data_IF_261080083902
#
_entry.id   IF_261080083902
#
_cell.length_a   1.000
_cell.length_b   1.000
_cell.length_c   1.000
_cell.angle_alpha   90.00
_cell.angle_beta   90.00
_cell.angle_gamma   90.00
#
_symmetry.space_group_name_H-M   'P 1'
#
loop_
_entity.id
_entity.type
_entity.pdbx_description
1 polymer ?
#
# COMPACT_ATOMS: atom_id res chain seq x y z
N UNK A 1 37.09 -16.19 -31.05
CA UNK A 1 36.60 -15.44 -30.09
C UNK A 1 35.55 -14.47 -30.72
N UNK A 2 34.24 -15.13 -30.83
CA UNK A 2 33.27 -14.27 -30.30
C UNK A 2 32.71 -13.17 -29.93
N UNK A 3 32.94 -12.30 -30.42
CA UNK A 3 32.45 -10.63 -29.80
C UNK A 3 30.86 -10.94 -29.26
N UNK A 4 30.33 -11.09 -28.39
CA UNK A 4 29.30 -10.61 -27.86
C UNK A 4 28.74 -8.98 -28.34
N UNK A 5 28.36 -8.61 -28.63
CA UNK A 5 27.85 -7.36 -29.09
C UNK A 5 26.73 -7.21 -28.74
N UNK A 6 26.83 -6.71 -26.98
CA UNK A 6 25.31 -6.40 -26.17
C UNK A 6 24.80 -5.38 -27.14
N UNK A 7 23.75 -5.88 -27.66
CA UNK A 7 22.66 -4.72 -28.32
C UNK A 7 22.13 -3.83 -27.31
N UNK A 8 22.60 -2.75 -27.60
CA UNK A 8 22.74 -1.07 -26.66
C UNK A 8 20.35 -1.33 -26.96
N UNK A 9 20.28 -2.02 -25.54
CA UNK A 9 18.62 -2.33 -25.77
C UNK A 9 18.54 -0.75 -26.26
N UNK A 10 17.53 -0.97 -27.18
CA UNK A 10 16.29 0.51 -27.66
C UNK A 10 15.84 0.98 -26.72
N UNK A 11 15.57 2.00 -27.00
CA UNK A 11 14.70 3.22 -25.57
C UNK A 11 13.45 3.74 -26.57
N UNK A 12 12.54 3.54 -26.12
CA UNK A 12 11.21 3.87 -26.97
C UNK A 12 10.78 5.35 -25.82
N UNK A 13 11.05 6.64 -26.82
CA UNK A 13 10.28 7.77 -25.94
C UNK A 13 8.56 8.01 -25.81
N UNK A 14 8.08 8.09 -24.70
CA UNK A 14 6.38 8.06 -24.77
C UNK A 14 6.23 9.73 -26.04
N UNK A 15 7.47 11.10 -25.56
CA UNK A 15 6.69 12.12 -26.67
C UNK A 15 7.08 11.46 -28.23
N UNK A 16 8.27 10.11 -28.17
CA UNK A 16 7.92 10.38 -30.11
C UNK A 16 6.84 9.99 -30.50
N UNK A 17 5.86 9.26 -29.69
CA UNK A 17 4.50 8.74 -30.40
C UNK A 17 3.89 9.87 -30.76
N UNK A 18 2.36 9.35 -31.34
CA UNK A 18 1.77 10.50 -31.80
C UNK A 18 0.94 10.70 -30.89
N UNK A 19 0.69 12.30 -31.35
CA UNK A 19 0.42 13.32 -30.24
C UNK A 19 -1.51 13.32 -30.80
N UNK A 20 -2.03 12.18 -30.80
CA UNK A 20 -3.87 11.74 -30.90
C UNK A 20 -3.84 10.94 -29.59
N UNK A 21 -5.16 11.36 -29.27
CA UNK A 21 -5.74 10.64 -28.69
C UNK A 21 -5.95 11.29 -26.77
N UNK A 22 -5.80 9.87 -26.03
CA UNK A 22 -5.31 10.10 -24.49
C UNK A 22 -4.00 10.12 -23.97
N UNK A 23 -3.62 10.85 -22.91
CA UNK A 23 -2.23 10.04 -22.83
C UNK A 23 -1.84 8.87 -22.11
N UNK A 24 -3.07 8.14 -21.70
CA UNK A 24 -2.90 6.65 -21.33
C UNK A 24 -2.57 5.56 -23.14
N UNK A 25 -3.76 6.29 -24.12
CA UNK A 25 -3.25 5.28 -25.27
C UNK A 25 -1.95 6.21 -25.86
N UNK A 26 -1.16 7.01 -25.93
CA UNK A 26 -0.07 7.62 -25.92
C UNK A 26 1.16 6.71 -25.59
N UNK A 27 0.48 6.78 -24.25
CA UNK A 27 1.91 5.89 -23.20
C UNK A 27 2.24 4.28 -23.46
N UNK A 28 0.35 4.04 -24.06
CA UNK A 28 0.12 2.56 -24.62
C UNK A 28 0.96 1.83 -25.83
N UNK A 29 0.86 2.79 -26.56
CA UNK A 29 1.56 3.41 -27.80
C UNK A 29 3.00 2.28 -27.84
N UNK A 30 3.20 3.89 -26.92
CA UNK A 30 5.08 3.16 -26.64
C UNK A 30 5.38 2.11 -25.86
N UNK A 31 4.85 1.88 -25.16
CA UNK A 31 4.50 0.70 -24.50
C UNK A 31 4.49 -1.22 -25.35
N UNK A 32 3.91 -0.70 -26.31
CA UNK A 32 3.38 -1.47 -27.74
C UNK A 32 4.69 -1.87 -28.57
N UNK A 33 5.35 -0.64 -28.85
CA UNK A 33 6.41 -0.25 -29.85
C UNK A 33 7.99 -0.58 -29.10
N UNK A 34 7.85 -0.51 -27.97
CA UNK A 34 9.18 -1.18 -27.25
C UNK A 34 8.96 -1.91 -26.62
N UNK A 35 7.83 -2.83 -26.70
CA UNK A 35 7.56 -4.15 -25.67
C UNK A 35 9.05 -5.50 -25.44
N UNK A 36 9.17 -5.23 -24.05
CA UNK A 36 10.83 -6.31 -23.65
C UNK A 36 11.64 -4.98 -23.53
N UNK A 37 11.51 -3.89 -23.66
CA UNK A 37 12.70 -2.65 -24.03
C UNK A 37 12.68 -1.55 -22.88
N UNK A 38 13.55 -0.59 -22.72
CA UNK A 38 13.48 1.06 -21.59
C UNK A 38 12.38 1.48 -22.75
N UNK A 39 11.32 2.10 -21.68
CA UNK A 39 10.43 3.10 -22.44
C UNK A 39 10.28 4.35 -21.28
N UNK A 40 10.60 5.20 -21.65
CA UNK A 40 11.16 6.58 -21.20
C UNK A 40 9.53 7.87 -21.32
N UNK A 41 9.48 7.73 -19.87
CA UNK A 41 8.45 8.93 -19.78
C UNK A 41 9.07 9.73 -19.39
N UNK A 42 9.19 11.16 -19.50
CA UNK A 42 9.77 12.52 -19.08
C UNK A 42 8.38 13.64 -19.46
N UNK A 43 8.92 14.63 -18.98
CA UNK A 43 7.70 15.99 -19.01
C UNK A 43 7.41 15.62 -20.80
N UNK A 44 6.16 15.96 -20.35
CA UNK A 44 4.83 15.51 -21.57
C UNK A 44 5.24 16.91 -22.53
N UNK A 45 5.33 16.85 -23.59
CA UNK A 45 5.36 17.58 -24.57
C UNK A 45 4.14 17.38 -25.70
N UNK A 46 3.29 18.24 -26.09
CA UNK A 46 1.60 18.12 -27.27
C UNK A 46 1.61 19.36 -27.63
N UNK A 47 1.22 19.16 -28.78
CA UNK A 47 0.88 20.52 -29.89
C UNK A 47 -0.71 21.15 -29.26
N UNK A 48 -0.94 19.54 -28.66
CA UNK A 48 -2.26 20.28 -28.62
C UNK A 48 -3.03 20.58 -27.71
N UNK A 49 -2.56 20.58 -26.84
CA UNK A 49 -2.28 20.94 -24.95
C UNK A 49 -0.96 21.30 -24.84
N UNK A 50 0.03 22.54 -25.04
CA UNK A 50 1.51 23.15 -25.03
C UNK A 50 1.34 23.06 -23.39
N UNK A 51 0.45 23.80 -22.84
CA UNK A 51 0.48 24.28 -21.29
C UNK A 51 0.77 23.41 -20.22
N UNK A 52 0.74 21.76 -20.61
CA UNK A 52 0.56 20.71 -19.60
C UNK A 52 1.36 20.14 -20.07
N UNK A 53 2.93 20.08 -18.90
CA UNK A 53 3.92 19.47 -18.84
C UNK A 53 4.16 17.78 -18.10
N UNK A 54 2.65 17.68 -18.05
CA UNK A 54 2.78 16.43 -17.09
C UNK A 54 1.59 15.40 -17.69
N UNK A 55 1.64 14.06 -17.17
CA UNK A 55 0.97 13.05 -18.06
C UNK A 55 -0.49 12.71 -17.08
N UNK A 56 -1.90 12.91 -17.35
CA UNK A 56 -3.31 12.80 -16.76
C UNK A 56 -3.75 11.27 -17.65
N UNK A 57 -3.35 10.14 -16.74
CA UNK A 57 -3.91 9.35 -17.00
C UNK A 57 -5.03 8.50 -16.41
N UNK A 58 -6.50 7.60 -17.80
CA UNK A 58 -7.14 7.75 -17.15
C UNK A 58 -7.17 5.84 -17.18
N UNK A 59 -6.42 4.97 -17.31
CA UNK A 59 -6.20 3.86 -17.54
C UNK A 59 -4.65 3.75 -16.92
N UNK A 60 -4.53 2.12 -15.99
CA UNK A 60 -3.05 1.87 -15.36
C UNK A 60 -2.29 1.76 -16.88
N UNK A 61 -0.86 2.29 -16.57
CA UNK A 61 0.19 1.57 -17.68
C UNK A 61 0.41 0.25 -16.98
N UNK A 62 0.31 -0.53 -18.24
CA UNK A 62 0.91 -2.04 -18.16
C UNK A 62 2.08 -2.32 -18.58
N UNK A 63 2.78 -2.39 -17.73
CA UNK A 63 3.95 -3.18 -17.96
C UNK A 63 4.40 -5.01 -18.13
N UNK A 64 4.66 -5.23 -19.36
CA UNK A 64 4.79 -6.43 -19.80
C UNK A 64 5.97 -7.31 -18.85
N UNK A 65 6.56 -8.35 -19.09
CA UNK A 65 8.03 -8.79 -19.04
C UNK A 65 8.59 -8.08 -19.41
N UNK A 66 10.25 -8.30 -19.11
CA UNK A 66 11.19 -7.79 -19.36
C UNK A 66 11.46 -6.06 -19.61
N UNK A 67 10.57 -5.54 -19.07
CA UNK A 67 10.18 -4.24 -19.19
C UNK A 67 10.59 -3.04 -18.43
N UNK A 68 11.36 -2.07 -18.73
CA UNK A 68 11.85 -1.23 -17.69
C UNK A 68 10.91 0.35 -17.86
N UNK A 69 10.55 0.58 -17.37
CA UNK A 69 9.68 1.88 -17.53
C UNK A 69 10.85 2.68 -16.59
N UNK A 70 11.72 3.83 -17.27
CA UNK A 70 11.87 5.21 -17.00
C UNK A 70 10.67 6.50 -16.44
N UNK A 71 10.83 6.73 -15.78
CA UNK A 71 10.09 7.75 -15.26
C UNK A 71 10.75 9.40 -14.97
N UNK A 72 10.98 10.68 -16.15
CA UNK A 72 12.56 11.33 -15.91
C UNK A 72 11.60 12.78 -15.38
N UNK A 73 11.58 13.35 -13.94
CA UNK A 73 11.19 14.62 -14.23
C UNK A 73 10.33 15.26 -14.02
N UNK A 74 8.83 14.26 -13.96
CA UNK A 74 7.66 14.50 -14.28
C UNK A 74 6.89 14.01 -13.69
N UNK A 75 5.34 14.62 -13.96
CA UNK A 75 4.10 14.02 -12.74
C UNK A 75 3.13 13.33 -13.91
N UNK A 76 2.95 12.03 -12.66
CA UNK A 76 1.92 11.09 -13.60
C UNK A 76 0.64 11.29 -12.41
N UNK A 77 -0.47 11.74 -13.26
CA UNK A 77 -1.84 12.05 -12.28
C UNK A 77 -3.31 11.22 -12.86
N UNK A 78 -3.64 10.56 -12.21
CA UNK A 78 -5.24 9.96 -11.87
C UNK A 78 -5.62 11.14 -12.72
N UNK A 79 -6.65 10.84 -13.61
CA UNK A 79 -7.78 11.73 -14.06
C UNK A 79 -8.96 11.57 -13.32
N UNK A 80 -10.01 12.27 -13.15
CA UNK A 80 -11.13 12.18 -12.07
C UNK A 80 -12.21 10.85 -13.13
N UNK A 81 -11.77 10.59 -14.04
CA UNK A 81 -12.45 9.40 -14.33
C UNK A 81 -11.39 8.33 -14.53
N UNK A 82 -10.40 7.81 -13.77
CA UNK A 82 -9.81 6.90 -13.61
C UNK A 82 -10.51 6.21 -12.78
N UNK A 83 -10.43 4.82 -13.18
CA UNK A 83 -10.88 3.42 -12.09
C UNK A 83 -9.95 2.38 -11.99
N UNK A 84 -8.44 2.72 -12.41
CA UNK A 84 -7.61 1.80 -11.96
C UNK A 84 -6.47 2.23 -11.73
N UNK A 85 -5.32 1.22 -11.44
CA UNK A 85 -3.86 1.66 -10.66
C UNK A 85 -3.34 2.50 -11.65
N UNK A 86 -2.27 3.35 -11.22
CA UNK A 86 -1.05 4.09 -11.78
C UNK A 86 -0.41 3.24 -12.63
N UNK A 87 0.21 2.45 -12.35
CA UNK A 87 0.94 1.21 -13.39
C UNK A 87 0.43 -0.44 -12.47
N UNK A 88 0.27 -1.01 -13.13
CA UNK A 88 0.00 -2.34 -13.17
C UNK A 88 0.91 -3.48 -14.35
N UNK A 89 1.74 -4.86 -13.60
CA UNK A 89 2.24 -5.68 -14.29
C UNK A 89 0.97 -6.22 -15.28
N UNK A 90 1.49 -6.39 -16.55
CA UNK A 90 0.74 -6.87 -17.94
C UNK A 90 -0.61 -8.29 -17.54
N UNK A 91 0.28 -9.14 -17.02
CA UNK A 91 -0.12 -10.10 -16.59
C UNK A 91 -1.40 -10.17 -16.03
N UNK A 92 -1.71 -9.47 -15.16
CA UNK A 92 -3.30 -9.34 -14.33
C UNK A 92 -3.96 -8.12 -14.84
N UNK A 93 -5.45 -8.52 -14.40
CA UNK A 93 -6.73 -7.52 -14.21
C UNK A 93 -7.62 -7.77 -14.64
N UNK A 94 -8.58 -6.96 -14.94
CA UNK A 94 -10.48 -8.03 -15.03
C UNK A 94 -10.24 -8.54 -16.16
N UNK A 95 -10.94 -9.98 -15.89
CA UNK A 95 -11.39 -10.80 -16.71
C UNK A 95 -10.07 -11.71 -16.72
N UNK A 96 -8.97 -11.52 -15.94
CA UNK A 96 -8.07 -12.71 -16.31
C UNK A 96 -8.09 -13.41 -14.89
N UNK A 97 -8.97 -14.39 -15.64
CA UNK A 97 -9.09 -15.85 -14.44
C UNK A 97 -7.78 -16.57 -14.03
N UNK A 98 -6.98 -16.47 -15.19
CA UNK A 98 -5.31 -17.35 -14.60
C UNK A 98 -4.55 -16.12 -15.22
N UNK A 99 -3.64 -15.57 -13.61
CA UNK A 99 -2.59 -14.89 -13.94
C UNK A 99 -1.23 -15.86 -14.18
N UNK A 100 -0.53 -15.59 -15.10
CA UNK A 100 0.62 -16.12 -15.73
C UNK A 100 1.82 -15.29 -15.04
N UNK A 101 3.06 -16.36 -14.65
CA UNK A 101 4.10 -15.35 -14.12
C UNK A 101 4.92 -14.38 -15.35
N UNK A 102 4.98 -13.10 -14.37
CA UNK A 102 5.72 -12.31 -15.83
C UNK A 102 7.30 -12.32 -14.93
N UNK A 103 8.09 -11.25 -15.45
CA UNK A 103 9.38 -11.45 -14.75
C UNK A 103 10.27 -10.03 -15.34
N UNK A 104 11.19 -9.50 -14.96
CA UNK A 104 12.50 -8.33 -14.86
C UNK A 104 11.41 -7.29 -15.31
N UNK A 105 10.66 -6.68 -14.31
CA UNK A 105 10.08 -5.44 -14.62
C UNK A 105 10.28 -4.37 -13.85
N UNK A 106 10.62 -3.32 -14.16
CA UNK A 106 11.30 -2.07 -13.57
C UNK A 106 10.84 -0.91 -13.59
N UNK A 107 10.08 -0.52 -12.72
CA UNK A 107 10.21 1.21 -12.46
C UNK A 107 10.94 1.88 -11.47
N UNK A 108 11.93 2.97 -12.70
CA UNK A 108 12.69 4.04 -11.98
C UNK A 108 12.65 4.92 -12.53
N UNK A 109 12.42 5.80 -10.98
CA UNK A 109 12.37 7.34 -11.17
C UNK A 109 13.82 7.89 -11.31
N UNK A 110 14.15 9.17 -12.22
CA UNK A 110 15.28 9.99 -12.24
C UNK A 110 14.45 11.39 -11.73
N UNK A 111 15.44 11.94 -11.21
CA UNK A 111 15.27 13.46 -10.68
C UNK A 111 13.85 13.53 -9.63
N UNK A 112 13.09 14.48 -10.11
CA UNK A 112 11.67 14.82 -9.43
C UNK A 112 10.38 14.15 -10.08
N UNK A 113 10.46 12.62 -9.75
CA UNK A 113 8.88 12.02 -10.03
C UNK A 113 7.79 12.30 -9.37
N UNK A 114 6.36 12.38 -9.64
CA UNK A 114 5.34 12.37 -8.63
C UNK A 114 4.52 11.15 -9.89
N UNK A 115 4.00 10.57 -8.52
CA UNK A 115 2.36 9.69 -8.90
C UNK A 115 1.48 10.63 -8.01
N UNK A 116 0.40 11.43 -8.41
CA UNK A 116 -0.72 12.06 -7.84
C UNK A 116 -2.37 11.63 -8.22
N UNK A 117 -2.54 10.69 -7.35
CA UNK A 117 -4.18 10.65 -7.09
C UNK A 117 -5.07 11.46 -8.09
N UNK A 118 -6.23 10.95 -8.38
CA UNK A 118 -7.57 12.25 -9.25
C UNK A 118 -7.33 12.84 -8.07
N UNK A 119 -8.43 14.76 -8.35
CA UNK A 119 -8.78 15.68 -7.46
C UNK A 119 -9.94 15.11 -7.15
N UNK A 120 -11.09 14.45 -7.53
CA UNK A 120 -11.80 14.23 -7.27
C UNK A 120 -11.70 12.13 -7.61
N UNK A 121 -11.39 11.94 -6.39
CA UNK A 121 -11.05 10.29 -6.81
C UNK A 121 -12.39 9.27 -6.77
N UNK A 122 -12.72 8.61 -7.13
CA UNK A 122 -13.68 8.01 -7.49
C UNK A 122 -13.99 6.41 -6.95
N UNK A 123 -14.86 5.73 -6.54
CA UNK A 123 -14.55 4.19 -6.23
C UNK A 123 -14.29 3.68 -7.46
N UNK A 124 -13.51 2.29 -7.10
CA UNK A 124 -13.51 1.60 -8.36
C UNK A 124 -14.50 0.83 -8.88
N UNK A 125 -14.82 0.37 -9.64
CA UNK A 125 -16.04 -0.99 -9.93
C UNK A 125 -16.57 0.17 -11.20
N UNK A 126 -17.98 -0.39 -11.60
CA UNK A 126 -18.63 0.39 -12.09
C UNK A 126 -19.67 1.35 -12.03
N UNK A 127 -18.88 1.61 -11.31
CA UNK A 127 -20.06 2.80 -10.21
C UNK A 127 -19.83 4.11 -10.80
N UNK A 128 -20.43 4.64 -11.07
CA UNK A 128 -21.12 6.01 -10.93
C UNK A 128 -21.25 6.58 -9.62
N UNK A 129 -20.90 5.90 -8.92
CA UNK A 129 -20.62 6.29 -7.64
C UNK A 129 -19.21 7.26 -6.91
N UNK A 130 -19.79 8.08 -6.94
CA UNK A 130 -19.37 9.60 -6.54
C UNK A 130 -19.33 9.06 -4.94
N UNK A 131 -18.05 8.12 -4.31
CA UNK A 131 -17.82 7.87 -2.74
C UNK A 131 -17.62 9.74 -1.81
N UNK A 132 -19.17 9.68 -1.30
CA UNK A 132 -18.51 10.93 -0.84
C UNK A 132 -18.49 10.40 1.10
N UNK A 133 -17.72 10.09 1.41
CA UNK A 133 -17.35 9.87 3.02
C UNK A 133 -16.32 11.36 3.64
N UNK A 134 -17.63 11.54 4.87
CA UNK A 134 -16.93 12.14 5.78
C UNK A 134 -16.23 11.46 6.77
N UNK A 135 -15.43 12.48 7.31
CA UNK A 135 -14.32 12.03 7.69
C UNK A 135 -14.85 11.38 9.14
N UNK A 136 -14.01 10.50 9.54
CA UNK A 136 -14.43 10.32 10.83
C UNK A 136 -14.54 10.68 12.34
N UNK A 137 -13.55 12.27 11.89
CA UNK A 137 -13.60 13.08 13.11
C UNK A 137 -14.19 13.86 13.49
N UNK A 138 -15.50 13.71 12.21
CA UNK A 138 -16.80 14.29 12.47
C UNK A 138 -17.79 13.82 12.33
N UNK A 139 -18.21 13.21 13.30
CA UNK A 139 -19.27 11.73 13.49
C UNK A 139 -20.37 13.02 14.07
N UNK A 140 -20.54 14.30 13.82
CA UNK A 140 -21.75 15.18 14.82
C UNK A 140 -22.08 15.57 13.09
N UNK A 141 -21.04 15.41 11.95
CA UNK A 141 -21.48 15.75 10.25
C UNK A 141 -22.17 14.65 9.74
N UNK A 142 -21.85 13.53 10.29
CA UNK A 142 -22.30 11.98 9.60
C UNK A 142 -23.18 11.53 9.16
N UNK A 143 -24.35 11.95 10.77
CA UNK A 143 -25.79 11.92 10.52
C UNK A 143 -26.08 12.65 9.45
N UNK A 144 -25.34 13.98 9.23
CA UNK A 144 -25.85 15.05 8.18
C UNK A 144 -25.83 14.79 7.24
N UNK A 145 -24.91 13.83 6.58
CA UNK A 145 -24.43 13.50 5.00
C UNK A 145 -23.90 12.14 4.88
N UNK A 146 -25.28 11.17 5.55
CA UNK A 146 -25.60 10.13 5.18
C UNK A 146 -26.03 9.76 3.42
N UNK A 147 -25.44 10.27 2.51
CA UNK A 147 -25.53 10.80 0.89
C UNK A 147 -25.99 9.30 0.28
N UNK A 148 -25.84 7.94 1.15
CA UNK A 148 -26.15 6.82 0.08
C UNK A 148 -27.52 6.61 0.22
N UNK A 149 -28.00 6.97 1.69
CA UNK A 149 -29.55 6.84 1.55
C UNK A 149 -30.50 8.22 1.34
N UNK A 150 -31.65 8.01 1.05
CA UNK A 150 -32.79 8.28 0.48
C UNK A 150 -32.56 9.93 1.33
N UNK A 151 -32.87 11.02 0.78
CA UNK A 151 -33.16 12.31 1.64
C UNK A 151 -33.89 12.19 2.68
N UNK A 152 -35.25 11.37 2.91
CA UNK A 152 -36.30 11.03 3.78
C UNK A 152 -35.88 10.17 4.86
N UNK A 153 -34.48 9.14 4.95
CA UNK A 153 -34.06 8.75 6.04
C UNK A 153 -32.68 9.58 6.36
N UNK A 154 -32.22 10.49 6.14
CA UNK A 154 -30.88 10.84 6.42
C UNK A 154 -31.08 11.12 7.97
N UNK A 155 -32.12 11.73 8.41
CA UNK A 155 -32.77 12.36 9.38
C UNK A 155 -32.54 11.37 10.80
N UNK A 156 -32.97 10.31 10.49
CA UNK A 156 -33.22 9.30 11.40
C UNK A 156 -32.08 8.39 11.35
N UNK A 157 -31.22 8.45 10.22
CA UNK A 157 -30.67 7.24 10.47
C UNK A 157 -28.63 7.56 11.22
N UNK A 158 -29.00 6.23 11.86
CA UNK A 158 -27.66 6.51 12.89
C UNK A 158 -26.52 5.75 12.56
N UNK A 159 -25.85 6.25 11.76
CA UNK A 159 -24.38 5.77 11.14
C UNK A 159 -23.65 5.17 11.98
N UNK A 160 -23.45 3.78 11.09
CA UNK A 160 -22.59 3.00 12.11
C UNK A 160 -21.01 2.76 11.53
N UNK A 161 -20.25 2.09 11.98
CA UNK A 161 -19.13 2.19 11.79
C UNK A 161 -18.73 1.19 10.39
N UNK A 162 -19.87 0.25 10.14
CA UNK A 162 -20.49 -0.52 8.96
C UNK A 162 -20.62 0.40 7.96
N UNK A 163 -21.59 0.80 7.86
CA UNK A 163 -21.93 1.96 7.20
C UNK A 163 -20.83 2.89 6.27
N UNK A 164 -19.75 3.14 7.69
CA UNK A 164 -18.82 4.04 7.40
C UNK A 164 -17.71 2.65 6.15
N UNK A 165 -17.42 1.76 6.64
CA UNK A 165 -16.62 0.86 5.74
C UNK A 165 -17.39 0.27 4.58
N UNK A 166 -18.48 0.18 4.61
CA UNK A 166 -19.16 -0.15 3.32
C UNK A 166 -19.28 1.00 2.29
N UNK A 167 -19.18 2.42 2.59
CA UNK A 167 -19.28 3.39 1.81
C UNK A 167 -17.47 3.92 1.76
N UNK A 168 -17.08 3.58 2.09
CA UNK A 168 -15.31 4.06 2.34
C UNK A 168 -14.55 3.58 0.22
N UNK A 169 -14.31 4.74 0.51
CA UNK A 169 -13.43 4.98 -1.02
C UNK A 169 -12.71 3.54 -1.28
N UNK A 170 -12.91 3.22 -2.16
CA UNK A 170 -12.54 1.84 -2.90
C UNK A 170 -13.05 0.82 -2.93
N UNK A 171 -13.73 0.68 -1.99
CA UNK A 171 -14.87 -0.68 -2.03
C UNK A 171 -16.03 -0.45 -2.74
N UNK A 172 -16.00 -2.13 -3.41
CA UNK A 172 -17.41 -2.31 -4.29
C UNK A 172 -17.98 -3.37 -3.10
N UNK A 173 -17.83 -3.21 -1.83
CA UNK A 173 -18.36 -4.08 -0.05
C UNK A 173 -19.71 -4.32 -0.53
N UNK A 174 -20.50 -3.13 -1.37
CA UNK A 174 -22.20 -3.35 -1.20
C UNK A 174 -22.75 -3.83 -2.43
N UNK A 175 -21.77 -4.32 -3.31
CA UNK A 175 -22.65 -5.48 -4.50
C UNK A 175 -21.63 -6.66 -4.15
N UNK A 176 -23.23 -7.45 -3.41
CA UNK A 176 -22.87 -8.46 -2.81
C UNK A 176 -22.52 -10.35 -4.01
N UNK A 177 -21.43 -10.32 -4.04
CA UNK A 177 -21.04 -11.08 -5.04
C UNK A 177 -20.21 -10.98 -6.28
N UNK A 178 -19.82 -9.94 -6.32
CA UNK A 178 -19.01 -9.34 -7.83
C UNK A 178 -17.45 -9.39 -7.34
N UNK A 179 -16.72 -9.85 -6.58
CA UNK A 179 -15.34 -10.32 -6.39
C UNK A 179 -14.47 -9.62 -7.28
N UNK A 180 -14.82 -9.94 -8.96
CA UNK A 180 -13.88 -9.70 -9.95
C UNK A 180 -14.03 -7.88 -10.40
N UNK A 181 -14.51 -7.20 -9.87
CA UNK A 181 -14.47 -5.53 -9.82
C UNK A 181 -13.88 -5.02 -8.74
N UNK A 182 -12.67 -5.86 -7.90
CA UNK A 182 -12.30 -5.46 -6.74
C UNK A 182 -11.75 -4.29 -6.57
N UNK A 183 -11.38 -3.75 -5.56
CA UNK A 183 -10.53 -2.82 -4.49
C UNK A 183 -9.43 -2.83 -5.17
N UNK A 184 -8.80 -4.01 -5.41
CA UNK A 184 -7.52 -3.62 -5.85
C UNK A 184 -6.76 -2.41 -7.14
N UNK A 185 -7.66 -2.16 -7.94
CA UNK A 185 -8.07 -0.77 -8.82
C UNK A 185 -7.83 0.33 -7.95
N UNK A 186 -7.82 0.40 -7.17
CA UNK A 186 -6.92 1.92 -5.83
C UNK A 186 -6.15 1.62 -5.77
N UNK A 187 -5.05 0.54 -5.66
CA UNK A 187 -4.13 0.31 -5.56
C UNK A 187 -2.86 1.19 -6.25
N UNK A 188 -2.07 2.07 -5.74
CA UNK A 188 -1.36 3.15 -6.68
C UNK A 188 -0.51 2.00 -7.89
N UNK A 189 0.35 1.16 -7.22
CA UNK A 189 0.76 0.27 -8.31
C UNK A 189 1.20 -1.14 -7.89
N UNK A 190 0.51 -2.12 -9.13
CA UNK A 190 0.07 -3.73 -8.09
C UNK A 190 0.83 -4.68 -9.34
N UNK A 191 1.67 -5.35 -8.54
CA UNK A 191 2.62 -6.40 -9.63
C UNK A 191 1.54 -7.62 -8.88
N UNK A 192 1.54 -8.58 -9.61
CA UNK A 192 0.92 -9.98 -9.34
C UNK A 192 2.49 -11.01 -10.12
N UNK A 193 2.95 -12.00 -9.07
CA UNK A 193 3.21 -13.56 -10.16
C UNK A 193 4.31 -12.79 -10.24
N UNK A 194 5.48 -11.49 -10.04
CA UNK A 194 6.44 -11.15 -11.04
C UNK A 194 7.95 -11.51 -10.09
N UNK A 195 8.54 -12.38 -10.90
CA UNK A 195 9.90 -12.64 -10.82
C UNK A 195 10.78 -11.58 -11.11
N UNK A 196 11.83 -11.12 -10.31
CA UNK A 196 13.02 -10.24 -10.36
C UNK A 196 11.86 -8.80 -10.49
N UNK A 197 12.01 -7.79 -9.76
CA UNK A 197 11.53 -6.65 -10.34
C UNK A 197 11.90 -5.50 -9.39
N UNK A 198 12.20 -3.77 -9.64
CA UNK A 198 12.58 -3.05 -8.87
C UNK A 198 11.51 -1.88 -9.16
N UNK A 199 11.53 -1.69 -8.52
CA UNK A 199 10.41 -0.05 -7.81
C UNK A 199 11.27 1.00 -7.51
N UNK A 200 11.81 1.98 -7.62
CA UNK A 200 12.38 3.41 -7.38
C UNK A 200 12.37 4.79 -7.52
N UNK A 201 12.66 5.49 -6.60
CA UNK A 201 12.54 7.12 -6.95
C UNK A 201 11.40 7.53 -7.12
N UNK A 202 10.52 7.02 -6.60
CA UNK A 202 9.15 7.88 -7.23
C UNK A 202 8.69 8.67 -5.95
N UNK A 203 7.84 9.77 -5.70
CA UNK A 203 7.14 10.56 -5.20
C UNK A 203 5.09 9.76 -4.97
N UNK A 204 4.64 9.67 -4.32
CA UNK A 204 3.64 9.11 -4.45
C UNK A 204 2.85 10.10 -3.51
N UNK A 205 1.39 10.89 -4.24
CA UNK A 205 0.77 11.50 -3.11
C UNK A 205 -0.75 11.30 -3.18
N UNK A 206 -1.66 11.34 -2.69
CA UNK A 206 -2.75 10.95 -2.47
C UNK A 206 -3.56 9.95 -3.39
N UNK A 207 -3.11 8.75 -2.99
CA UNK A 207 -3.48 7.46 -3.56
C UNK A 207 -4.77 7.09 -3.38
N UNK A 208 -5.60 6.39 -4.09
CA UNK A 208 -6.87 5.96 -3.59
C UNK A 208 -6.98 4.82 -2.94
N UNK A 209 -6.02 4.22 -2.27
CA UNK A 209 -6.25 3.59 -1.33
C UNK A 209 -4.63 3.11 -1.16
N UNK A 210 -3.98 2.16 -0.93
CA UNK A 210 -2.99 1.41 -0.66
C UNK A 210 -1.58 1.95 -2.12
N UNK A 211 -0.61 2.68 -1.72
CA UNK A 211 0.10 3.04 -2.98
C UNK A 211 0.96 2.02 -3.66
N UNK A 212 1.27 1.29 -3.17
CA UNK A 212 2.11 -0.40 -3.55
C UNK A 212 1.32 -1.52 -3.21
N UNK A 213 1.41 -2.26 -3.85
CA UNK A 213 0.85 -3.64 -3.70
C UNK A 213 1.38 -5.00 -4.11
N UNK A 214 2.53 -5.69 -3.55
CA UNK A 214 3.04 -7.37 -4.43
C UNK A 214 2.66 -8.17 -4.10
N UNK A 215 1.93 -9.16 -5.19
CA UNK A 215 0.74 -10.40 -4.69
C UNK A 215 1.93 -11.12 -5.41
N UNK A 216 2.31 -12.61 -4.49
CA UNK A 216 2.84 -13.55 -4.82
C UNK A 216 4.35 -12.97 -6.20
N UNK A 217 5.03 -12.03 -5.60
CA UNK A 217 6.19 -11.59 -6.08
C UNK A 217 7.85 -12.54 -5.79
N UNK A 218 8.71 -12.45 -5.93
CA UNK A 218 9.60 -13.16 -5.52
C UNK A 218 10.97 -12.10 -5.97
N UNK A 219 11.91 -12.31 -5.53
CA UNK A 219 13.35 -11.33 -6.06
C UNK A 219 13.13 -9.92 -6.65
N UNK A 220 12.91 -8.70 -5.52
CA UNK A 220 12.23 -7.75 -5.62
C UNK A 220 13.14 -6.89 -4.90
N UNK A 221 13.03 -5.53 -5.29
CA UNK A 221 13.36 -4.06 -4.51
C UNK A 221 12.92 -3.30 -4.94
N UNK A 222 12.38 -2.62 -3.53
CA UNK A 222 11.21 -1.25 -3.47
C UNK A 222 11.94 -0.61 -2.97
N UNK A 223 12.62 0.96 -3.37
CA UNK A 223 13.57 1.72 -3.02
C UNK A 223 13.25 3.24 -3.11
N UNK A 224 14.00 4.18 -2.30
CA UNK A 224 13.53 5.74 -2.41
C UNK A 224 12.46 5.89 -2.98
N UNK A 225 11.39 5.72 -2.04
CA UNK A 225 10.25 6.21 -1.70
C UNK A 225 9.69 7.07 -0.85
N UNK A 226 8.86 8.25 -1.48
CA UNK A 226 8.36 9.32 -0.60
C UNK A 226 6.78 9.57 -0.36
N UNK A 227 6.14 9.18 0.79
CA UNK A 227 4.92 8.88 0.34
C UNK A 227 4.54 11.14 1.27
N UNK A 228 3.21 11.11 0.66
CA UNK A 228 2.50 12.41 1.05
C UNK A 228 0.88 12.16 1.13
N UNK A 229 -0.08 11.56 1.90
CA UNK A 229 -0.82 11.09 2.01
C UNK A 229 -2.07 11.85 3.35
N UNK A 230 -2.87 12.10 2.40
CA UNK A 230 -3.88 13.18 3.68
C UNK A 230 -4.79 12.58 4.23
N UNK A 231 -4.90 11.35 3.85
CA UNK A 231 -6.64 10.65 4.34
C UNK A 231 -7.82 11.69 3.94
N UNK A 232 -7.89 13.01 5.07
CA UNK A 232 -8.97 13.85 4.21
C UNK A 232 -8.73 14.93 3.29
N UNK A 233 -9.78 15.33 2.89
CA UNK A 233 -9.62 15.91 1.56
C UNK A 233 -10.89 16.50 1.50
N UNK A 234 -10.84 18.20 1.34
CA UNK A 234 -12.17 18.93 1.26
C UNK A 234 -12.31 18.99 -0.16
N UNK A 235 -13.64 18.70 -0.60
CA UNK A 235 -13.89 17.90 -1.65
C UNK A 235 -15.35 18.45 -2.25
N UNK A 236 -16.07 19.21 -2.90
CA UNK A 236 -17.27 19.68 -3.35
C UNK A 236 -17.93 20.26 -2.09
N UNK A 237 -17.31 20.96 -1.22
CA UNK A 237 -18.24 21.61 0.32
C UNK A 237 -17.59 20.80 1.29
N UNK A 238 -17.10 19.43 0.99
CA UNK A 238 -17.47 18.34 2.25
C UNK A 238 -16.20 17.45 2.42
N UNK A 239 -15.71 17.21 3.97
CA UNK A 239 -14.31 16.70 3.91
C UNK A 239 -15.15 15.11 3.76
N UNK A 240 -14.63 14.83 2.79
CA UNK A 240 -13.74 13.24 2.22
C UNK A 240 -12.82 12.38 3.06
N UNK A 241 -13.38 11.64 3.52
CA UNK A 241 -11.81 10.73 3.93
C UNK A 241 -11.54 9.35 2.67
N UNK A 242 -9.99 8.93 2.71
CA UNK A 242 -9.57 8.28 1.95
C UNK A 242 -9.21 7.45 2.30
N UNK A 243 -9.74 5.90 2.83
CA UNK A 243 -9.07 4.98 3.83
C UNK A 243 -8.27 4.13 3.47
N UNK A 244 -7.49 3.36 3.80
CA UNK A 244 -6.65 2.61 3.81
C UNK A 244 -5.32 3.00 2.87
N UNK A 245 -5.00 4.12 2.78
CA UNK A 245 -4.17 4.75 2.26
C UNK A 245 -2.38 4.10 3.04
N UNK A 246 -1.93 3.06 2.98
CA UNK A 246 -1.05 2.23 3.26
C UNK A 246 -0.09 2.96 2.11
N UNK A 247 1.16 2.72 2.72
CA UNK A 247 2.46 2.77 1.63
C UNK A 247 2.88 1.54 1.17
N UNK A 248 3.19 0.48 1.55
CA UNK A 248 4.01 -0.47 0.84
C UNK A 248 2.73 -1.59 1.13
N UNK A 249 2.57 -2.80 0.74
CA UNK A 249 1.80 -4.14 1.11
C UNK A 249 2.71 -5.12 0.05
N UNK A 250 2.96 -6.09 0.81
CA UNK A 250 3.82 -7.18 0.60
C UNK A 250 2.57 -8.03 0.79
N UNK A 251 2.11 -8.85 -0.16
CA UNK A 251 1.03 -9.96 0.19
C UNK A 251 1.08 -11.32 0.34
N UNK A 252 0.72 -12.33 0.26
CA UNK A 252 0.55 -13.44 0.17
C UNK A 252 1.30 -13.96 -0.93
N UNK A 253 1.96 -15.20 -0.12
CA UNK A 253 3.14 -15.89 -1.42
C UNK A 253 4.35 -14.96 -1.70
N UNK A 254 4.97 -13.59 -1.00
CA UNK A 254 6.13 -12.79 -1.54
C UNK A 254 7.47 -13.48 -0.87
N UNK A 255 8.05 -13.44 -1.74
CA UNK A 255 9.84 -13.98 -0.96
C UNK A 255 10.90 -12.94 -1.72
N UNK A 256 11.76 -12.75 -0.87
CA UNK A 256 13.11 -12.23 -1.16
C UNK A 256 13.06 -10.97 -1.60
N UNK A 257 12.63 -10.11 -0.87
CA UNK A 257 12.12 -8.63 -1.04
C UNK A 257 12.54 -7.69 -0.24
N UNK A 258 13.75 -6.82 -0.94
CA UNK A 258 13.80 -5.64 -0.05
C UNK A 258 13.65 -4.12 -0.10
N UNK A 259 13.32 -3.82 1.17
CA UNK A 259 12.24 -2.72 1.18
C UNK A 259 13.58 -1.74 1.54
N UNK A 260 14.02 -0.30 1.19
CA UNK A 260 14.77 0.51 2.11
C UNK A 260 14.81 1.70 1.16
N UNK A 261 14.92 2.81 2.03
CA UNK A 261 15.16 4.34 2.10
C UNK A 261 13.09 4.73 1.71
N UNK A 262 12.59 3.94 2.53
CA UNK A 262 11.54 4.73 2.59
C UNK A 262 11.01 6.30 3.66
N UNK A 263 10.53 7.03 3.09
CA UNK A 263 10.44 8.28 3.68
C UNK A 263 8.56 8.48 3.58
N UNK A 264 8.28 10.04 4.41
CA UNK A 264 7.23 10.63 4.44
C UNK A 264 6.12 10.10 5.29
N UNK A 265 4.77 10.24 4.66
CA UNK A 265 3.44 10.18 5.48
C UNK A 265 2.20 9.26 4.93
N UNK A 266 1.89 8.27 5.45
CA UNK A 266 0.92 7.59 4.86
C UNK A 266 -0.52 7.90 6.17
N UNK A 267 -1.58 7.35 5.18
CA UNK A 267 -2.74 7.14 6.01
C UNK A 267 -3.08 6.27 7.34
N UNK A 268 -2.57 5.30 6.04
CA UNK A 268 -2.52 3.61 7.12
C UNK A 268 -1.35 2.85 7.15
N UNK A 269 -1.06 2.01 7.60
CA UNK A 269 0.61 1.36 7.37
C UNK A 269 1.67 1.81 6.68
N UNK A 270 2.29 2.24 6.91
CA UNK A 270 3.83 2.49 6.14
C UNK A 270 4.30 1.02 5.69
N UNK A 271 4.18 0.23 6.14
CA UNK A 271 4.52 -1.18 5.25
C UNK A 271 3.57 -1.86 5.97
N UNK A 272 3.08 -2.69 5.18
CA UNK A 272 2.34 -3.84 5.49
C UNK A 272 3.07 -5.31 5.33
N UNK A 273 3.32 -6.54 5.36
CA UNK A 273 3.66 -7.80 5.35
C UNK A 273 1.91 -8.19 5.59
N UNK A 274 1.39 -8.68 4.95
CA UNK A 274 -0.24 -8.87 5.10
C UNK A 274 -0.49 -10.58 3.91
N UNK A 275 0.49 -11.56 5.05
CA UNK A 275 -0.49 -13.02 4.90
C UNK A 275 -1.71 -13.32 5.54
N UNK A 276 -2.75 -13.15 4.52
CA UNK A 276 -3.74 -13.93 5.28
C UNK A 276 -4.33 -14.79 4.38
N UNK A 277 -4.66 -16.53 5.11
CA UNK A 277 -5.82 -17.20 4.42
C UNK A 277 -6.92 -16.87 4.49
N UNK A 278 -7.74 -17.15 3.39
CA UNK A 278 -9.09 -17.34 2.95
C UNK A 278 -9.48 -18.13 4.68
N UNK A 279 -10.76 -17.69 4.77
CA UNK A 279 -11.12 -18.16 6.06
C UNK A 279 -11.80 -19.48 5.74
N UNK A 280 -11.75 -21.02 6.03
CA UNK A 280 -11.97 -21.97 5.37
C UNK A 280 -13.47 -22.13 5.63
N UNK A 281 -14.31 -22.29 4.84
CA UNK A 281 -15.81 -22.83 4.45
C UNK A 281 -16.66 -20.92 4.89
N UNK A 282 -15.94 -20.26 4.67
CA UNK A 282 -16.65 -18.73 4.65
C UNK A 282 -17.35 -18.23 3.60
N UNK A 283 -18.17 -18.24 2.84
CA UNK A 283 -18.43 -17.46 1.84
C UNK A 283 -18.04 -16.10 1.50
N UNK A 284 -17.37 -15.89 0.06
CA UNK A 284 -16.82 -14.43 0.55
C UNK A 284 -17.48 -13.71 1.18
N UNK A 285 -18.69 -13.37 1.10
CA UNK A 285 -19.66 -12.52 0.88
C UNK A 285 -19.94 -12.12 2.58
N UNK A 286 -19.67 -13.13 3.49
CA UNK A 286 -19.77 -13.13 4.89
C UNK A 286 -18.72 -13.00 5.15
N UNK A 287 -17.46 -12.94 4.28
CA UNK A 287 -15.98 -12.29 5.52
C UNK A 287 -16.04 -11.09 6.35
N UNK A 288 -15.59 -10.96 7.20
CA UNK A 288 -15.44 -10.20 8.26
C UNK A 288 -14.60 -8.93 7.46
N UNK A 289 -13.51 -9.57 6.57
CA UNK A 289 -12.81 -8.82 5.79
C UNK A 289 -12.42 -8.58 4.50
N UNK A 290 -13.94 -8.22 4.37
CA UNK A 290 -14.13 -8.48 2.59
C UNK A 290 -13.21 -7.46 2.11
N UNK A 291 -12.80 -6.35 2.24
CA UNK A 291 -11.66 -5.26 1.89
C UNK A 291 -10.34 -5.66 1.52
N UNK A 292 -9.88 -6.88 2.54
CA UNK A 292 -8.78 -7.48 1.71
C UNK A 292 -8.36 -8.72 1.22
N UNK A 293 -9.92 -9.38 0.39
CA UNK A 293 -9.69 -9.92 -0.28
C UNK A 293 -10.22 -9.25 -1.26
N UNK A 294 -11.08 -8.39 -2.10
CA UNK A 294 -11.24 -7.32 -2.72
C UNK A 294 -9.75 -6.73 -3.47
N UNK A 295 -9.23 -6.20 -2.04
CA UNK A 295 -7.58 -5.75 -2.61
C UNK A 295 -6.78 -6.62 -3.46
N UNK A 296 -6.90 -8.12 -3.38
CA UNK A 296 -6.03 -8.71 -3.96
C UNK A 296 -6.50 -9.05 -5.77
N UNK A 297 -5.94 -8.69 -6.78
CA UNK A 297 -5.80 -9.63 -7.85
C UNK A 297 -5.97 -11.20 -7.85
N UNK A 298 -5.57 -11.07 -7.15
CA UNK A 298 -5.21 -13.10 -7.72
C UNK A 298 -6.36 -13.77 -6.14
N UNK A 299 -7.38 -13.30 -5.95
CA UNK A 299 -7.90 -13.86 -4.95
C UNK A 299 -8.83 -15.27 -5.62
N UNK A 300 -8.56 -15.27 -6.38
CA UNK A 300 -9.25 -16.71 -6.99
C UNK A 300 -8.06 -18.15 -6.59
N UNK A 301 -7.00 -17.74 -6.55
CA UNK A 301 -5.73 -18.25 -6.57
C UNK A 301 -5.64 -18.91 -5.55
N UNK A 302 -6.01 -18.69 -4.02
CA UNK A 302 -5.52 -18.86 -2.95
C UNK A 302 -4.82 -20.26 -2.41
N UNK A 303 -5.50 -20.99 -2.71
CA UNK A 303 -5.30 -22.84 -2.53
C UNK A 303 -4.37 -23.35 -3.32
N UNK A 304 -3.85 -22.56 -4.75
CA UNK A 304 -3.06 -23.09 -5.44
C UNK A 304 -1.29 -22.80 -4.78
N UNK A 305 -1.56 -22.41 -3.98
CA UNK A 305 0.26 -21.41 -4.20
C UNK A 305 0.55 -21.11 -2.47
N UNK A 306 1.60 -21.08 -2.07
CA UNK A 306 2.05 -20.89 -1.15
C UNK A 306 1.57 -19.35 -0.36
N UNK A 307 0.87 -19.52 0.71
CA UNK A 307 0.19 -18.09 1.10
C UNK A 307 1.01 -17.38 2.42
N UNK A 308 2.54 -18.09 2.72
CA UNK A 308 3.21 -17.16 3.89
C UNK A 308 3.88 -16.49 2.99
N UNK A 309 4.85 -15.45 4.49
CA UNK A 309 5.90 -14.09 3.43
C UNK A 309 7.05 -14.55 4.12
N UNK A 310 8.27 -14.65 2.88
CA UNK A 310 9.53 -14.44 4.11
C UNK A 310 10.58 -14.14 3.60
N UNK A 311 11.98 -14.31 4.31
CA UNK A 311 12.93 -13.23 3.14
C UNK A 311 13.06 -12.04 2.89
N UNK A 312 12.37 -10.95 3.98
CA UNK A 312 11.87 -10.04 3.56
C UNK A 312 13.13 -8.88 4.44
N UNK A 313 13.60 -8.01 3.48
CA UNK A 313 14.51 -6.98 4.29
C UNK A 313 13.95 -5.66 4.38
N UNK A 314 13.66 -5.21 5.76
CA UNK A 314 13.09 -3.94 5.19
C UNK A 314 14.35 -2.64 6.63
N UNK A 315 14.80 -1.73 5.47
CA UNK A 315 15.73 -0.98 6.28
C UNK A 315 15.67 0.41 5.49
N UNK A 316 15.93 1.30 6.64
CA UNK A 316 16.38 3.05 6.76
C UNK A 316 14.90 3.55 6.35
N UNK A 317 13.86 4.02 7.07
CA UNK A 317 12.49 4.02 7.29
C UNK A 317 12.16 5.11 8.05
N UNK A 318 11.85 6.50 7.49
CA UNK A 318 11.91 7.45 8.47
C UNK A 318 10.85 8.13 7.99
N UNK A 319 9.23 7.49 8.88
CA UNK A 319 8.17 7.99 8.20
C UNK A 319 7.37 8.15 9.51
N UNK A 320 6.08 8.41 9.70
CA UNK A 320 4.91 8.64 10.63
C UNK A 320 3.39 7.69 9.62
N UNK A 321 3.18 6.93 10.39
CA UNK A 321 1.06 6.77 10.09
C UNK A 321 0.57 7.50 10.63
N UNK A 322 -0.66 8.13 10.07
CA UNK A 322 -1.79 9.04 10.77
C UNK A 322 -2.33 8.06 11.92
N UNK A 323 -2.99 6.62 11.06
CA UNK A 323 -3.88 5.66 11.61
C UNK A 323 -3.32 4.77 12.28
N UNK A 324 -1.80 3.99 11.87
CA UNK A 324 -1.80 2.35 12.16
C UNK A 324 -0.86 2.64 12.45
N UNK A 325 0.74 1.54 12.34
CA UNK A 325 1.63 1.22 12.13
C UNK A 325 2.56 1.95 11.16
N UNK A 326 3.90 1.88 11.43
CA UNK A 326 4.80 2.34 10.45
C UNK A 326 5.31 0.55 9.63
N UNK A 327 5.53 -0.27 10.47
CA UNK A 327 5.52 -1.66 10.28
C UNK A 327 5.01 -2.46 10.66
N UNK A 328 3.82 -2.76 10.17
CA UNK A 328 3.03 -4.40 10.05
C UNK A 328 3.33 -5.66 9.74
N UNK A 329 2.79 -7.00 10.67
CA UNK A 329 3.50 -8.13 10.20
C UNK A 329 2.33 -8.56 10.31
N UNK A 330 1.84 -9.21 9.45
CA UNK A 330 -0.58 -9.85 9.80
C UNK A 330 -0.23 -11.04 8.85
N UNK A 331 -0.16 -12.11 9.98
CA UNK A 331 0.10 -13.19 9.50
C UNK A 331 -1.11 -14.10 9.71
N UNK A 332 -2.30 -14.52 8.78
CA UNK A 332 -3.92 -14.62 9.81
C UNK A 332 -3.88 -16.32 9.24
N UNK A 333 -3.92 -17.46 9.69
CA UNK A 333 -3.66 -18.36 9.03
C UNK A 333 -2.79 -19.28 8.65
N UNK A 334 -1.74 -18.24 8.23
CA UNK A 334 -0.35 -17.92 7.02
C UNK A 334 0.92 -18.45 8.02
N UNK A 335 2.12 -17.94 7.70
CA UNK A 335 3.62 -17.65 8.46
C UNK A 335 3.98 -16.68 7.58
N UNK A 336 4.48 -15.75 8.69
CA UNK A 336 5.45 -14.34 8.11
C UNK A 336 7.32 -15.08 8.95
N UNK A 337 8.29 -15.06 8.23
CA UNK A 337 9.69 -15.40 8.80
C UNK A 337 10.62 -14.92 8.08
N UNK A 338 11.65 -14.72 8.83
CA UNK A 338 13.21 -14.82 8.16
C UNK A 338 12.80 -12.96 7.64
N UNK A 339 12.46 -12.35 8.87
CA UNK A 339 12.40 -11.03 8.18
C UNK A 339 13.37 -9.80 9.00
N UNK A 340 14.04 -9.29 8.58
CA UNK A 340 15.25 -8.44 8.90
C UNK A 340 14.33 -6.69 9.07
N UNK A 341 14.59 -6.21 10.19
CA UNK A 341 13.86 -4.84 10.18
C UNK A 341 14.72 -4.18 10.78
N UNK A 342 15.58 -2.80 10.33
CA UNK A 342 16.42 -2.31 10.80
C UNK A 342 16.62 -0.52 10.59
N UNK A 343 17.17 -0.03 11.54
CA UNK A 343 17.34 1.65 11.10
C UNK A 343 16.07 2.29 10.73
N UNK A 344 14.75 2.18 11.79
CA UNK A 344 13.36 2.90 11.59
C UNK A 344 13.13 4.03 12.42
N UNK A 345 12.89 5.04 12.14
CA UNK A 345 12.70 6.07 13.38
C UNK A 345 11.23 7.06 12.82
N UNK A 346 10.21 6.65 13.80
CA UNK A 346 8.99 7.41 13.86
C UNK A 346 9.26 8.54 13.68
N UNK A 347 8.83 9.36 13.14
CA UNK A 347 8.66 10.66 12.61
C UNK A 347 7.62 11.89 13.09
N UNK A 348 6.48 10.92 13.67
CA UNK A 348 5.58 11.75 13.91
C UNK A 348 5.91 12.74 14.63
N UNK A 349 5.12 14.24 14.15
CA UNK A 349 5.38 15.08 14.93
C UNK A 349 5.00 15.48 16.18
N UNK A 350 6.21 16.19 17.37
CA UNK A 350 5.54 16.30 18.76
C UNK A 350 4.02 16.98 19.09
N UNK A 351 4.23 17.66 17.91
CA UNK A 351 2.12 18.41 18.48
C UNK A 351 1.31 17.80 17.26
N UNK A 352 -0.07 17.70 17.27
CA UNK A 352 -0.82 17.09 16.93
C UNK A 352 -1.24 18.25 15.88
N UNK A 353 -0.22 18.42 14.46
CA UNK A 353 -1.52 19.21 13.68
C UNK A 353 -2.56 18.16 12.82
N UNK A 354 -2.54 16.94 13.31
CA UNK A 354 -3.73 15.82 12.69
C UNK A 354 -4.49 15.79 13.81
N UNK A 355 -6.11 16.23 13.55
CA UNK A 355 -7.19 15.80 15.01
C UNK A 355 -7.09 13.97 14.92
N UNK A 356 -6.26 13.13 14.22
CA UNK A 356 -6.39 11.45 14.80
C UNK A 356 -5.50 11.74 15.40
N UNK A 357 -6.13 10.97 16.89
CA UNK A 357 -5.11 10.53 17.92
C UNK A 357 -4.23 8.96 16.95
N UNK A 358 -3.12 9.38 16.59
CA UNK A 358 -2.23 8.50 16.89
C UNK A 358 -2.31 7.39 17.46
N UNK A 359 -2.61 6.27 17.15
CA UNK A 359 -2.83 4.74 18.37
C UNK A 359 -1.61 3.80 18.16
N UNK A 360 -1.28 3.96 16.72
CA UNK A 360 -0.32 2.58 16.44
C UNK A 360 0.86 3.07 16.98
N UNK A 361 2.03 2.02 17.26
CA UNK A 361 3.05 1.38 17.51
C UNK A 361 3.77 1.57 16.27
N UNK A 362 5.14 1.65 16.51
CA UNK A 362 6.31 1.23 15.33
C UNK A 362 5.81 -0.06 14.73
N UNK A 363 6.28 -0.56 15.78
CA UNK A 363 6.41 -2.27 14.68
C UNK A 363 4.65 -2.79 15.65
N UNK A 364 4.04 -3.46 14.72
CA UNK A 364 2.67 -3.95 14.90
C UNK A 364 2.75 -5.39 14.45
N UNK A 365 3.06 -6.38 15.48
CA UNK A 365 3.12 -7.82 15.10
C UNK A 365 2.13 -8.83 15.36
N UNK A 366 1.19 -8.74 14.35
CA UNK A 366 -0.23 -9.43 14.27
C UNK A 366 -1.05 -8.50 14.79
N UNK A 367 -2.52 -9.10 15.11
CA UNK A 367 -3.42 -8.55 15.04
C UNK A 367 -4.63 -8.27 16.70
N UNK A 368 -4.21 -9.66 17.34
CA UNK A 368 -5.06 -10.39 18.10
C UNK A 368 -6.08 -11.14 18.10
N UNK A 369 -6.18 -11.09 16.70
CA UNK A 369 -6.90 -12.53 15.42
C UNK A 369 -8.56 -11.39 14.98
N UNK A 370 -7.97 -10.71 14.88
CA UNK A 370 -9.20 -9.52 14.06
C UNK A 370 -9.84 -10.08 12.67
N UNK A 371 -8.38 -10.49 11.99
CA UNK A 371 -8.43 -11.27 10.72
C UNK A 371 -8.45 -12.27 10.85
N UNK A 372 -8.29 -13.09 11.56
CA UNK A 372 -8.41 -14.71 11.64
C UNK A 372 -7.62 -15.18 12.94
N UNK A 373 -7.33 -16.56 12.83
CA UNK A 373 -6.71 -17.17 14.38
C UNK A 373 -5.21 -16.78 13.53
N UNK A 374 -4.31 -16.27 14.72
CA UNK A 374 -2.93 -16.31 14.63
C UNK A 374 -2.82 -17.70 15.75
N UNK A 375 -1.86 -18.26 14.59
CA UNK A 375 -0.97 -19.82 14.96
C UNK A 375 -0.07 -19.57 16.00
N UNK A 376 0.23 -20.27 16.76
CA UNK A 376 1.71 -20.74 17.03
C UNK A 376 2.73 -20.38 16.52
N UNK A 377 3.62 -19.90 16.59
CA UNK A 377 4.66 -19.28 15.70
C UNK A 377 4.43 -19.15 14.22
N UNK A 378 3.88 -17.96 13.98
CA UNK A 378 3.23 -17.91 12.82
C UNK A 378 4.06 -16.59 12.57
N UNK A 379 4.57 -15.21 13.15
CA UNK A 379 5.79 -15.22 12.97
C UNK A 379 7.25 -15.55 13.45
N UNK A 380 8.29 -15.75 13.04
CA UNK A 380 9.72 -16.06 13.41
C UNK A 380 10.53 -15.89 12.54
N UNK A 381 11.25 -15.84 13.41
CA UNK A 381 12.92 -15.97 13.16
C UNK A 381 12.93 -13.93 12.70
N UNK A 382 12.79 -13.17 13.48
CA UNK A 382 12.63 -11.60 12.96
C UNK A 382 13.59 -11.53 13.89
N UNK A 383 14.90 -10.71 13.10
CA UNK A 383 15.28 -9.82 13.83
C UNK A 383 15.37 -8.54 13.60
N UNK A 384 15.04 -7.86 15.09
CA UNK A 384 14.94 -5.87 13.99
C UNK A 384 15.82 -5.40 15.47
N UNK A 385 16.82 -4.59 14.78
CA UNK A 385 17.75 -3.88 15.18
C UNK A 385 17.71 -2.35 15.12
N UNK A 386 17.94 -1.44 15.80
CA UNK A 386 17.95 0.30 15.71
C UNK A 386 16.44 0.80 15.63
N UNK A 387 15.91 0.90 16.43
CA UNK A 387 14.26 1.51 15.85
C UNK A 387 14.21 2.45 17.11
N UNK A 388 13.97 3.72 16.91
CA UNK A 388 13.19 4.66 17.73
C UNK A 388 12.22 5.17 17.54
N UNK A 389 11.41 4.99 18.55
CA UNK A 389 9.45 5.34 18.51
C UNK A 389 9.27 7.30 19.15
N UNK A 390 8.62 7.82 18.30
CA UNK A 390 8.80 9.39 18.67
C UNK A 390 8.11 9.73 20.39
N UNK A 391 8.24 10.58 20.66
CA UNK A 391 7.52 11.24 22.14
C UNK A 391 6.08 10.82 21.97
N UNK A 392 5.25 10.46 20.96
CA UNK A 392 3.86 10.49 20.97
C UNK A 392 3.32 8.64 20.66
N UNK A 393 4.61 8.05 20.20
CA UNK A 393 4.55 6.75 20.12
C UNK A 393 3.57 6.05 20.59
N UNK A 394 2.53 5.16 20.41
CA UNK A 394 2.15 4.57 21.83
C UNK A 394 3.03 3.41 22.48
N UNK A 395 3.47 2.50 21.60
CA UNK A 395 4.26 1.43 21.48
C UNK A 395 5.73 1.80 20.71
N UNK A 396 6.99 1.29 20.84
CA UNK A 396 8.09 0.92 19.97
C UNK A 396 7.49 -0.59 19.19
N UNK A 397 6.95 -1.89 20.16
CA UNK A 397 6.48 -2.85 19.36
C UNK A 397 5.48 -3.36 20.17
N UNK A 398 4.39 -3.03 19.38
CA UNK A 398 2.87 -4.28 20.06
C UNK A 398 3.14 -5.15 19.23
N UNK A 399 3.30 -6.32 20.51
CA UNK A 399 3.17 -7.82 19.82
C UNK A 399 1.96 -8.78 20.21
N UNK A 400 1.20 -8.37 19.14
CA UNK A 400 -0.74 -9.52 19.56
C UNK A 400 -0.61 -10.30 19.12
N UNK A 401 0.24 -11.13 17.95
CA UNK A 401 0.55 -12.02 17.20
C UNK A 401 1.24 -13.36 18.00
N UNK A 402 1.59 -14.12 17.78
CA UNK A 402 2.27 -14.93 18.18
C UNK A 402 4.13 -14.71 17.78
N UNK A 403 5.15 -14.42 18.07
CA UNK A 403 6.48 -14.23 17.76
C UNK A 403 7.33 -15.12 18.33
N UNK A 404 8.05 -15.84 17.32
CA UNK A 404 8.80 -17.09 18.26
C UNK A 404 10.35 -17.17 17.62
N UNK A 405 11.47 -17.41 18.27
CA UNK A 405 12.96 -17.67 17.70
C UNK A 405 13.56 -16.30 17.17
N UNK A 406 13.36 -14.90 17.73
CA UNK A 406 13.51 -13.67 16.97
C UNK A 406 14.46 -12.82 18.31
N UNK A 407 14.91 -11.57 17.68
CA UNK A 407 15.83 -10.58 18.55
C UNK A 407 15.41 -9.10 18.22
N UNK A 408 14.92 -8.54 19.21
CA UNK A 408 14.89 -7.24 19.29
C UNK A 408 16.06 -6.33 20.08
N UNK A 409 16.96 -5.88 19.54
CA UNK A 409 17.31 -5.19 20.00
C UNK A 409 18.23 -2.96 19.55
N UNK A 410 18.47 -2.85 20.84
CA UNK A 410 18.71 -1.44 20.40
C UNK A 410 17.31 -0.58 20.17
N UNK A 411 16.78 -0.56 21.09
CA UNK A 411 15.45 0.34 20.84
C UNK A 411 15.25 1.08 21.54
N UNK A 412 14.89 2.62 21.24
CA UNK A 412 14.52 4.32 21.83
C UNK A 412 13.37 4.12 21.93
N UNK A 413 12.56 4.23 23.17
CA UNK A 413 11.13 4.80 23.75
C UNK A 413 11.35 6.21 23.95
N UNK A 414 10.45 7.19 23.23
CA UNK A 414 11.06 8.09 23.97
C UNK A 414 9.53 8.89 24.05
N UNK A 415 8.81 8.11 24.31
CA UNK A 415 7.91 8.42 25.19
C UNK A 415 7.38 8.28 26.30
N UNK A 416 7.68 9.11 27.28
CA UNK A 416 7.48 8.63 29.22
C UNK A 416 6.13 8.19 29.15
N UNK A 417 5.25 8.40 28.41
CA UNK A 417 3.81 7.79 29.22
C UNK A 417 3.65 6.49 28.78
N UNK A 418 4.23 5.54 28.01
CA UNK A 418 4.31 4.31 27.87
C UNK A 418 5.64 3.45 27.68
N UNK A 419 5.51 2.38 27.65
CA UNK A 419 6.57 1.28 27.72
C UNK A 419 7.13 0.97 26.42
N UNK A 420 8.17 0.67 25.89
CA UNK A 420 8.77 0.63 24.39
C UNK A 420 7.96 -0.68 23.82
N UNK A 421 7.44 -1.86 24.53
CA UNK A 421 6.93 -3.06 24.66
C UNK A 421 5.82 -3.15 24.79
N UNK A 422 4.30 -3.78 24.34
CA UNK A 422 3.16 -3.94 24.56
C UNK A 422 3.39 -5.40 24.23
N UNK A 423 3.47 -6.71 25.18
CA UNK A 423 3.28 -7.93 24.72
C UNK A 423 1.81 -8.57 25.52
N UNK A 424 1.04 -9.22 24.75
CA UNK A 424 -0.45 -9.19 24.91
C UNK A 424 -0.39 -10.38 26.33
N UNK A 425 0.44 -11.46 25.92
CA UNK A 425 0.67 -12.62 27.07
C UNK A 425 2.36 -12.98 26.91
N UNK A 426 2.69 -13.99 28.06
CA UNK A 426 4.34 -14.82 27.71
C UNK A 426 3.84 -15.87 26.34
N UNK A 427 2.70 -16.34 26.24
CA UNK A 427 3.05 -17.18 25.25
C UNK A 427 3.19 -16.57 23.44
N UNK A 428 2.87 -15.05 23.64
CA UNK A 428 2.76 -14.38 22.87
C UNK A 428 4.48 -14.15 21.92
N UNK A 429 5.48 -14.09 22.85
CA UNK A 429 6.91 -14.06 22.77
C UNK A 429 7.60 -15.28 22.71
N UNK A 430 8.02 -16.20 22.51
CA UNK A 430 8.75 -17.18 23.11
C UNK A 430 10.14 -17.30 22.45
N UNK A 431 10.76 -18.14 23.14
CA UNK A 431 12.22 -18.23 22.69
C UNK A 431 12.92 -16.75 22.23
N UNK A 432 12.55 -16.18 22.48
CA UNK A 432 13.33 -14.49 21.85
C UNK A 432 13.62 -13.80 22.86
N UNK A 433 14.84 -12.83 22.24
CA UNK A 433 15.68 -11.91 23.32
C UNK A 433 15.06 -10.47 22.98
N UNK A 434 14.88 -9.49 23.89
CA UNK A 434 14.71 -8.08 23.88
C UNK A 434 15.89 -7.54 24.98
N UNK A 435 17.22 -6.59 24.17
CA UNK A 435 18.28 -6.15 24.69
C UNK A 435 18.70 -5.12 24.37
N UNK A 436 18.99 -4.05 24.66
CA UNK A 436 19.24 -2.88 24.82
C UNK A 436 18.10 -1.84 24.84
N UNK A 437 17.33 -1.58 25.77
CA UNK A 437 15.99 -0.96 25.38
C UNK A 437 16.39 0.20 26.02
N UNK A 438 15.99 1.59 25.31
CA UNK A 438 16.45 2.54 26.43
C UNK A 438 14.70 3.65 26.48
N UNK A 439 14.34 3.52 27.52
CA UNK A 439 13.06 3.90 27.56
C UNK A 439 13.04 5.56 28.51
N UNK A 440 12.62 6.56 27.97
CA UNK A 440 12.26 7.63 27.98
C UNK A 440 11.87 8.13 29.70
N UNK A 441 12.90 8.50 30.55
CA UNK A 441 12.28 9.19 31.83
C UNK A 441 11.27 10.40 32.01
N UNK A 442 10.34 10.20 32.45
CA UNK A 442 9.21 11.78 32.63
C UNK A 442 9.85 12.80 33.45
N UNK A 443 9.96 13.96 32.86
CA UNK A 443 10.67 15.08 33.66
C UNK A 443 10.70 14.79 35.60
N UNK A 444 10.89 14.02 36.51
CA UNK A 444 10.39 14.26 37.53
C UNK A 444 9.78 15.94 38.28
N UNK A 445 8.94 15.89 38.71
CA UNK A 445 8.28 17.51 39.36
C UNK A 445 9.13 17.59 40.28
#
# INVERSE_FOLDING_TARGET
MSAIVAGLASAVNVNSMPDIGSDSERIAAALKAGAGDRIILEKRVSKNDPDRNWWLIDEAILLPSDTTLIIRDTKIKLSDKCRDNFIRSANCGLGVADIKPAKNIRIIGEGNVLLEGADRPRSTGDAEKTIRRVSAHRWDEWNKYAYWLPESERENHKVTFWDIHNNSYGTDWNKQGESDHGDWRNIGILFAKVDNFEIKGLKMKDTHGWALSMEACTHGRIADIDFNMVMERFIDGVWQNIENQDGIDIRNGCHFITIENITGVTGDDVIALTAIAPPDGVPKKFRPSGSLYTTQVMHNDFTKRDPNISHIIIRNVRAYSRLCALIRLLPAGTKISNVIISDVIDTLPPYSVDPHNHWGPVLLLGDGGHYGKNKEKSIRYLSVNNIIGAERTKYVAQISGYVSDSCFSNIINQNPECTAFYIKGKEHLTNSQIVNVVEAKGEAE
#
